data_IF_589419299333
#
_entry.id   IF_589419299333
#
_cell.length_a   1.000
_cell.length_b   1.000
_cell.length_c   1.000
_cell.angle_alpha   90.00
_cell.angle_beta   90.00
_cell.angle_gamma   90.00
#
_symmetry.space_group_name_H-M   'P 1'
#
loop_
_entity.id
_entity.type
_entity.pdbx_description
1 polymer ?
#
# COMPACT_ATOMS: atom_id res chain seq x y z
N UNK A 1 -16.99 -26.30 13.77
CA UNK A 1 -16.84 -25.18 13.35
C UNK A 1 -15.50 -24.69 12.49
N UNK A 2 -15.55 -25.23 11.18
CA UNK A 2 -14.30 -25.06 10.80
C UNK A 2 -14.98 -24.56 9.38
N UNK A 3 -15.04 -23.53 8.30
CA UNK A 3 -16.30 -22.97 7.63
C UNK A 3 -14.92 -22.80 6.63
N UNK A 4 -13.78 -22.68 6.37
CA UNK A 4 -12.80 -22.17 5.89
C UNK A 4 -11.45 -22.88 6.06
N UNK A 5 -10.83 -23.19 4.91
CA UNK A 5 -9.67 -23.93 5.18
C UNK A 5 -8.66 -22.82 5.35
N UNK A 6 -8.60 -21.84 6.05
CA UNK A 6 -7.80 -20.73 6.40
C UNK A 6 -6.56 -20.47 7.46
N UNK A 7 -5.91 -20.60 7.65
CA UNK A 7 -4.44 -20.60 8.63
C UNK A 7 -3.75 -19.59 8.87
N UNK A 8 -4.07 -19.16 10.35
CA UNK A 8 -3.17 -17.89 10.42
C UNK A 8 -2.44 -18.10 11.34
N UNK A 9 -1.13 -17.40 11.55
CA UNK A 9 -0.56 -17.10 12.56
C UNK A 9 -0.69 -16.71 13.76
N UNK A 10 -0.77 -16.96 15.19
CA UNK A 10 -0.90 -16.76 16.24
C UNK A 10 -0.99 -15.41 16.44
N UNK A 11 -2.09 -14.86 16.79
CA UNK A 11 -2.55 -13.95 17.32
C UNK A 11 -2.82 -12.36 16.01
N UNK A 12 -2.85 -13.13 14.64
CA UNK A 12 -3.36 -12.18 13.62
C UNK A 12 -4.52 -11.79 13.00
N UNK A 13 -5.38 -12.84 13.47
CA UNK A 13 -6.61 -12.96 13.90
C UNK A 13 -7.44 -11.35 13.36
N UNK A 14 -7.25 -10.77 14.20
CA UNK A 14 -7.60 -9.48 15.20
C UNK A 14 -7.45 -8.32 13.99
N UNK A 15 -5.98 -8.43 12.71
CA UNK A 15 -5.45 -7.90 12.16
C UNK A 15 -5.69 -8.64 10.53
N UNK A 16 -6.09 -9.15 10.52
CA UNK A 16 -5.33 -10.21 9.15
C UNK A 16 -6.29 -9.37 8.02
N UNK A 17 -7.68 -8.76 8.42
CA UNK A 17 -8.59 -8.46 7.30
C UNK A 17 -8.12 -6.67 6.41
N UNK A 18 -7.71 -6.04 8.20
CA UNK A 18 -6.43 -4.63 7.57
C UNK A 18 -5.50 -5.45 7.01
N UNK A 19 -4.84 -6.25 7.33
CA UNK A 19 -3.77 -6.44 6.46
C UNK A 19 -4.05 -6.82 4.89
N UNK A 20 -4.92 -7.37 4.59
CA UNK A 20 -5.66 -7.86 3.11
C UNK A 20 -6.27 -6.51 2.84
N UNK A 21 -6.92 -5.41 3.37
CA UNK A 21 -7.19 -4.47 2.43
C UNK A 21 -5.61 -3.46 2.68
N UNK A 22 -5.04 -3.49 3.38
CA UNK A 22 -3.87 -2.63 2.92
C UNK A 22 -2.53 -3.19 2.30
N UNK A 23 -2.60 -4.31 1.83
CA UNK A 23 -1.71 -5.01 0.68
C UNK A 23 -2.45 -4.67 -0.49
N UNK A 24 -4.05 -5.28 -0.90
CA UNK A 24 -4.66 -4.88 -2.35
C UNK A 24 -4.61 -3.38 -2.13
N UNK A 25 -4.81 -2.42 -1.22
CA UNK A 25 -4.03 -1.07 -1.83
C UNK A 25 -3.25 -0.58 -2.47
N UNK A 26 -2.16 -0.82 -1.41
CA UNK A 26 -1.29 -0.73 -2.17
C UNK A 26 -0.77 -1.56 -3.36
N UNK A 27 -1.10 -2.69 -3.67
CA UNK A 27 -0.81 -3.74 -5.20
C UNK A 27 -1.68 -2.52 -6.28
N UNK A 28 -2.65 -2.28 -6.03
CA UNK A 28 -3.63 -1.49 -7.00
C UNK A 28 -3.04 -0.24 -7.17
N UNK A 29 -1.96 0.21 -6.63
CA UNK A 29 -1.55 1.83 -7.26
C UNK A 29 -1.74 2.55 -6.00
N UNK A 30 -2.32 2.16 -4.67
CA UNK A 30 -2.44 3.46 -3.74
C UNK A 30 -1.31 4.28 -3.31
N UNK A 31 -1.85 5.43 -3.01
CA UNK A 31 -0.75 6.25 -2.41
C UNK A 31 -0.66 6.13 -0.98
N UNK A 32 0.49 5.63 -0.42
CA UNK A 32 1.55 5.42 0.18
C UNK A 32 0.70 6.23 2.11
N UNK A 33 0.55 7.38 1.69
CA UNK A 33 0.59 8.49 2.61
C UNK A 33 -1.04 8.90 2.87
N UNK A 34 -1.74 8.39 1.94
CA UNK A 34 -3.39 8.03 1.91
C UNK A 34 -3.75 6.58 2.75
N UNK A 35 -3.19 5.77 2.85
CA UNK A 35 -3.18 4.46 3.19
C UNK A 35 -2.97 4.92 4.74
N UNK A 36 -1.64 5.60 5.05
CA UNK A 36 -1.34 5.82 6.23
C UNK A 36 -2.67 6.69 6.90
N UNK A 37 -3.39 7.48 6.72
CA UNK A 37 -4.35 8.22 7.18
C UNK A 37 -5.46 7.62 7.58
N UNK A 38 -6.15 6.06 6.57
CA UNK A 38 -7.15 5.57 6.34
C UNK A 38 -6.59 4.68 7.62
N UNK A 39 -5.63 3.94 7.69
CA UNK A 39 -5.12 2.95 8.85
C UNK A 39 -5.42 3.94 10.16
N UNK A 40 -4.76 5.06 10.29
CA UNK A 40 -5.03 6.07 11.56
C UNK A 40 -2.59 5.20 11.98
N UNK A 41 -2.27 5.21 11.27
CA UNK A 41 -1.10 5.28 11.56
C UNK A 41 0.12 6.38 12.00
N UNK A 42 0.06 6.79 13.33
CA UNK A 42 0.88 7.74 13.44
C UNK A 42 2.27 7.78 12.92
N UNK A 43 2.82 7.08 13.14
CA UNK A 43 4.70 6.99 11.98
C UNK A 43 3.96 6.00 10.74
N UNK A 44 4.66 7.17 9.94
CA UNK A 44 4.74 6.26 8.67
C UNK A 44 5.48 4.83 8.55
N UNK A 45 6.29 4.99 9.15
CA UNK A 45 7.18 3.65 9.37
C UNK A 45 6.03 2.50 9.88
N UNK A 46 4.95 1.99 10.11
CA UNK A 46 4.03 1.51 10.03
C UNK A 46 3.27 1.09 9.04
N UNK A 47 2.88 1.83 8.30
CA UNK A 47 2.58 2.03 6.93
C UNK A 47 3.82 1.31 5.76
N UNK A 48 4.78 1.48 5.84
CA UNK A 48 5.65 1.21 5.10
C UNK A 48 6.31 -0.15 4.72
N UNK A 49 5.49 -1.14 5.86
CA UNK A 49 5.63 -2.57 5.62
C UNK A 49 4.79 -2.67 4.28
N UNK A 50 3.68 -2.10 3.63
CA UNK A 50 3.21 -2.82 2.35
C UNK A 50 3.75 -1.77 1.42
N UNK A 51 5.14 -1.20 1.89
CA UNK A 51 5.78 0.05 0.21
C UNK A 51 5.77 -1.09 -0.95
N UNK A 52 6.75 -2.70 -0.24
CA UNK A 52 7.42 -3.15 -1.07
C UNK A 52 5.89 -4.25 -2.09
N UNK A 53 4.77 -3.75 -1.89
CA UNK A 53 3.42 -4.34 -2.63
C UNK A 53 3.06 -3.19 -3.67
N UNK A 54 3.23 -2.19 -3.69
CA UNK A 54 3.12 -1.01 -4.83
C UNK A 54 3.91 -1.10 -6.00
N UNK A 55 3.28 -0.87 -7.29
CA UNK A 55 3.24 -1.14 -8.55
C UNK A 55 4.70 -0.69 -9.06
N UNK A 56 5.28 -0.87 -10.12
CA UNK A 56 6.81 -0.20 -10.57
C UNK A 56 7.06 1.12 -10.60
N UNK A 57 7.23 2.18 -9.64
CA UNK A 57 6.92 4.05 -10.10
C UNK A 57 7.84 4.33 -10.78
N UNK A 58 9.18 3.52 -11.36
CA UNK A 58 10.34 4.30 -12.07
C UNK A 58 9.52 5.11 -13.47
N UNK A 59 8.42 4.06 -14.03
CA UNK A 59 8.11 5.27 -15.05
C UNK A 59 7.09 6.36 -14.58
N UNK A 60 6.75 6.90 -13.56
CA UNK A 60 6.38 7.70 -12.44
C UNK A 60 7.40 8.83 -13.02
N UNK A 61 8.39 8.81 -12.78
CA UNK A 61 9.51 9.45 -12.64
C UNK A 61 10.15 10.27 -14.14
N UNK A 62 9.68 9.74 -14.98
CA UNK A 62 9.55 9.72 -16.01
C UNK A 62 8.58 10.63 -16.99
N UNK A 63 7.53 10.38 -16.46
CA UNK A 63 6.45 11.04 -16.83
C UNK A 63 6.23 12.56 -15.64
N UNK A 64 7.08 12.73 -14.49
CA UNK A 64 6.22 14.03 -14.00
C UNK A 64 7.55 14.65 -13.61
N UNK A 65 8.91 14.04 -14.17
CA UNK A 65 9.84 15.52 -13.83
C UNK A 65 9.36 16.66 -14.46
N UNK A 66 9.78 17.76 -14.22
CA UNK A 66 9.56 19.39 -14.54
C UNK A 66 10.05 18.98 -16.31
N UNK A 67 11.44 18.95 -16.79
CA UNK A 67 11.91 19.19 -17.90
C UNK A 67 10.78 18.14 -18.83
N UNK A 68 9.97 17.26 -19.05
CA UNK A 68 8.65 16.59 -19.58
C UNK A 68 7.88 17.43 -19.62
N UNK A 69 7.30 18.30 -19.06
CA UNK A 69 6.38 19.34 -18.75
C UNK A 69 6.40 20.63 -19.50
N UNK A 70 7.67 21.33 -19.50
CA UNK A 70 8.75 22.17 -20.23
C UNK A 70 7.99 22.54 -21.25
N UNK A 71 8.68 21.16 -22.00
CA UNK A 71 8.23 20.66 -23.37
C UNK A 71 7.02 20.70 -23.89
N UNK A 72 5.77 20.67 -23.92
CA UNK A 72 4.71 20.99 -23.78
C UNK A 72 3.99 22.43 -24.20
N UNK A 73 4.71 23.65 -23.58
CA UNK A 73 4.35 24.47 -23.64
C UNK A 73 4.86 25.37 -24.32
#
# INVERSE_FOLDING_TARGET
MDKTSIVLPRGQLTHVLRHTFAAHFMMSGGNILTLQKILGHHDIKMTMRYAHLAPNHLEIALRFNPLATMITA
#
